data_IF_456066976393
#
_entry.id   IF_456066976393
#
_cell.length_a   1.000
_cell.length_b   1.000
_cell.length_c   1.000
_cell.angle_alpha   90.00
_cell.angle_beta   90.00
_cell.angle_gamma   90.00
#
_symmetry.space_group_name_H-M   'P 1'
#
loop_
_entity.id
_entity.type
_entity.pdbx_description
1 polymer ?
#
# COMPACT_ATOMS: atom_id res chain seq x y z
N UNK A 1 -20.39 -17.97 48.01
CA UNK A 1 -20.00 -16.52 47.26
C UNK A 1 -18.93 -16.31 46.60
N UNK A 2 -17.84 -16.46 47.35
CA UNK A 2 -16.48 -16.34 46.64
C UNK A 2 -16.10 -17.13 44.81
N UNK A 3 -16.43 -18.50 45.33
CA UNK A 3 -16.38 -19.03 43.90
C UNK A 3 -17.95 -18.75 43.26
N UNK A 4 -18.48 -18.14 43.58
CA UNK A 4 -19.63 -17.97 41.82
C UNK A 4 -19.41 -16.60 41.41
N UNK A 5 -18.48 -15.49 42.66
CA UNK A 5 -17.83 -14.08 42.07
C UNK A 5 -16.51 -14.62 40.88
N UNK A 6 -15.86 -15.74 41.22
CA UNK A 6 -14.59 -16.32 40.32
C UNK A 6 -15.22 -16.21 39.06
N UNK A 7 -15.95 -17.48 38.72
CA UNK A 7 -16.34 -17.93 38.04
C UNK A 7 -17.35 -16.70 36.95
N UNK A 8 -17.83 -16.22 37.58
CA UNK A 8 -18.60 -14.54 36.87
C UNK A 8 -17.47 -13.55 36.23
N UNK A 9 -16.25 -13.50 37.05
CA UNK A 9 -15.31 -12.81 36.63
C UNK A 9 -14.49 -13.40 35.51
N UNK A 10 -13.88 -14.92 35.47
CA UNK A 10 -13.68 -15.61 34.36
C UNK A 10 -14.60 -15.58 33.18
N UNK A 11 -15.68 -15.44 33.34
CA UNK A 11 -16.43 -15.76 32.04
C UNK A 11 -16.73 -14.24 31.26
N UNK A 12 -16.33 -13.02 32.52
CA UNK A 12 -16.55 -11.92 31.94
C UNK A 12 -15.00 -11.55 31.08
N UNK A 13 -14.05 -11.82 31.78
CA UNK A 13 -12.83 -12.14 30.78
C UNK A 13 -12.60 -13.13 29.15
N UNK A 14 -13.34 -13.67 29.49
CA UNK A 14 -13.70 -15.04 28.28
C UNK A 14 -14.32 -14.15 27.07
N UNK A 15 -15.36 -12.78 27.40
CA UNK A 15 -15.74 -12.40 26.35
C UNK A 15 -14.84 -11.12 25.08
N UNK A 16 -13.69 -10.63 25.93
CA UNK A 16 -13.08 -10.06 25.81
C UNK A 16 -11.58 -10.57 24.77
N UNK A 17 -11.88 -11.54 24.65
CA UNK A 17 -10.87 -12.13 23.72
C UNK A 17 -11.01 -12.20 22.12
N UNK A 18 -12.58 -11.67 21.87
CA UNK A 18 -13.13 -12.42 20.41
C UNK A 18 -12.69 -10.89 19.90
N UNK A 19 -12.06 -9.94 20.03
CA UNK A 19 -11.52 -9.45 18.94
C UNK A 19 -10.17 -8.99 18.74
N UNK A 20 -9.96 -9.94 17.68
CA UNK A 20 -8.84 -9.60 16.39
C UNK A 20 -9.04 -10.47 15.15
N UNK A 21 -10.30 -10.45 14.34
CA UNK A 21 -10.58 -11.01 13.37
C UNK A 21 -9.51 -10.18 11.72
N UNK A 22 -8.54 -9.87 12.28
CA UNK A 22 -7.65 -9.41 11.16
C UNK A 22 -7.27 -10.34 9.87
N UNK A 23 -8.37 -10.69 9.37
CA UNK A 23 -8.68 -10.53 7.77
C UNK A 23 -8.89 -9.72 7.20
N UNK A 24 -7.61 -9.12 6.72
CA UNK A 24 -7.46 -8.19 5.88
C UNK A 24 -7.36 -9.18 4.19
N UNK A 25 -8.77 -8.52 3.79
CA UNK A 25 -9.24 -9.28 2.65
C UNK A 25 -7.83 -9.52 1.81
N UNK A 26 -7.52 -11.09 1.14
CA UNK A 26 -6.17 -11.88 1.04
C UNK A 26 -5.88 -10.88 -0.51
N UNK A 27 -7.11 -10.42 -1.44
CA UNK A 27 -6.79 -9.67 -2.82
C UNK A 27 -7.05 -8.53 -2.42
N UNK A 28 -6.35 -8.00 -2.77
CA UNK A 28 -6.45 -5.84 -3.52
C UNK A 28 -7.29 -5.48 -4.33
N UNK A 29 -8.36 -4.72 -4.24
CA UNK A 29 -9.25 -4.75 -5.96
C UNK A 29 -8.38 -3.12 -6.15
N UNK A 30 -7.98 -2.91 -7.11
CA UNK A 30 -7.72 -1.97 -8.01
C UNK A 30 -8.60 -0.50 -8.15
N UNK A 31 -9.93 -1.02 -8.51
CA UNK A 31 -11.20 -0.84 -8.81
C UNK A 31 -11.40 -0.11 -7.39
N UNK A 32 -11.14 -0.13 -6.58
CA UNK A 32 -11.25 0.63 -5.07
C UNK A 32 -10.50 1.99 -4.66
N UNK A 33 -9.49 2.34 -5.69
CA UNK A 33 -8.89 3.13 -5.42
C UNK A 33 -9.26 4.10 -5.62
N UNK A 34 -8.82 5.11 -4.57
CA UNK A 34 -9.96 6.59 -3.98
C UNK A 34 -8.73 7.63 -4.60
N UNK A 35 -7.32 7.54 -4.42
CA UNK A 35 -6.69 8.37 -3.96
C UNK A 35 -5.25 8.09 -3.70
N UNK A 36 -4.42 8.07 -4.38
CA UNK A 36 -2.71 8.31 -3.82
C UNK A 36 -2.16 9.40 -3.45
N UNK A 37 -1.20 9.99 -2.38
CA UNK A 37 -0.35 10.15 -1.77
C UNK A 37 0.75 9.77 -2.59
N UNK A 38 1.35 11.23 -3.01
CA UNK A 38 3.27 10.79 -3.24
C UNK A 38 3.78 11.96 -2.36
N UNK A 39 4.72 11.42 -2.29
CA UNK A 39 5.98 12.09 -1.46
C UNK A 39 7.24 11.75 -2.12
N UNK A 40 7.88 13.25 -2.46
CA UNK A 40 8.72 12.29 -2.81
C UNK A 40 10.43 13.01 -1.81
N UNK A 41 11.04 11.70 -2.14
CA UNK A 41 12.63 11.21 -1.08
C UNK A 41 13.67 12.12 -1.61
N UNK A 42 13.55 13.36 -1.54
CA UNK A 42 15.21 13.68 -1.82
C UNK A 42 15.76 14.92 -0.57
N UNK A 43 16.67 15.27 -0.49
CA UNK A 43 17.52 15.91 1.10
C UNK A 43 17.02 17.21 1.16
N UNK A 44 16.53 17.57 0.37
CA UNK A 44 15.83 19.04 -0.76
C UNK A 44 14.31 19.31 -0.85
N UNK A 45 13.63 18.76 -0.93
CA UNK A 45 12.80 18.59 -1.35
C UNK A 45 11.21 17.98 -0.44
N UNK A 46 10.34 18.65 0.04
CA UNK A 46 8.82 18.15 0.84
C UNK A 46 7.86 18.46 -0.19
N UNK A 47 8.08 17.69 -1.35
CA UNK A 47 7.17 17.85 -2.90
C UNK A 47 6.36 16.71 -2.55
N UNK A 48 5.01 16.79 -1.99
CA UNK A 48 4.10 16.18 -1.60
C UNK A 48 2.95 16.83 -2.48
N UNK A 49 2.10 15.73 -3.19
CA UNK A 49 0.99 15.90 -3.89
C UNK A 49 0.24 14.75 -4.24
N UNK A 50 -1.10 14.80 -4.61
CA UNK A 50 -2.10 14.35 -4.09
C UNK A 50 -2.60 13.86 -5.85
N UNK A 51 -3.46 12.93 -5.94
CA UNK A 51 -3.71 12.39 -6.97
C UNK A 51 -5.49 11.76 -6.74
N UNK A 52 -6.02 12.42 -7.41
CA UNK A 52 -7.48 11.54 -6.93
C UNK A 52 -8.54 11.86 -8.01
N UNK A 53 -7.79 12.46 -9.95
CA UNK A 53 -8.47 12.22 -10.83
C UNK A 53 -8.27 11.25 -11.55
N UNK A 54 -9.80 10.90 -11.72
CA UNK A 54 -10.29 9.32 -11.67
C UNK A 54 -9.39 8.53 -13.79
N UNK A 55 -8.56 9.94 -14.14
CA UNK A 55 -7.79 8.99 -15.32
C UNK A 55 -6.93 8.90 -15.01
N UNK A 56 -5.77 9.76 -14.00
CA UNK A 56 -4.87 9.92 -13.43
C UNK A 56 -4.77 8.62 -12.25
N UNK A 57 -5.28 8.19 -11.88
CA UNK A 57 -6.16 7.13 -10.62
C UNK A 57 -6.23 5.71 -12.02
N UNK A 58 -7.03 5.85 -13.26
CA UNK A 58 -6.66 4.55 -14.36
C UNK A 58 -5.67 4.26 -14.68
N UNK A 59 -4.77 4.98 -14.98
CA UNK A 59 -3.46 5.09 -15.07
C UNK A 59 -2.50 3.89 -14.26
N UNK A 60 -2.53 4.49 -12.91
CA UNK A 60 -2.24 4.08 -11.55
C UNK A 60 -2.72 2.26 -11.68
N UNK A 61 -3.81 1.77 -12.20
CA UNK A 61 -4.50 0.87 -11.92
C UNK A 61 -3.85 0.09 -12.97
N UNK A 62 -3.95 0.54 -13.74
CA UNK A 62 -3.16 -0.47 -15.39
C UNK A 62 -1.81 -0.84 -15.07
N UNK A 63 -0.92 0.21 -14.64
CA UNK A 63 0.06 0.18 -14.56
C UNK A 63 0.05 -1.25 -13.15
N UNK A 64 -0.45 -0.95 -12.21
CA UNK A 64 -0.47 -1.73 -10.99
C UNK A 64 -0.76 -3.44 -11.42
N UNK A 65 -1.40 -3.13 -12.42
CA UNK A 65 -1.94 -4.71 -12.89
C UNK A 65 -0.88 -5.81 -13.51
N UNK A 66 0.00 -4.88 -14.04
CA UNK A 66 1.45 -4.99 -14.60
C UNK A 66 2.14 -5.60 -14.04
N UNK A 67 2.27 -5.22 -12.36
CA UNK A 67 3.17 -5.59 -11.56
C UNK A 67 3.86 -7.31 -11.51
N UNK A 68 4.68 -7.27 -11.23
CA UNK A 68 5.07 -9.09 -11.13
C UNK A 68 5.26 -8.80 -9.38
N UNK A 69 4.57 -9.48 -8.95
CA UNK A 69 4.93 -9.62 -7.30
C UNK A 69 5.55 -10.36 -6.72
N UNK A 70 6.81 -10.45 -6.26
CA UNK A 70 7.40 -11.54 -5.64
C UNK A 70 6.51 -11.45 -3.61
N UNK A 71 5.32 -12.14 -3.11
CA UNK A 71 4.82 -12.04 -2.03
C UNK A 71 5.83 -12.28 -0.93
N UNK A 72 6.01 -12.12 0.47
CA UNK A 72 6.43 -12.32 1.15
C UNK A 72 8.27 -11.97 1.08
N UNK A 73 8.73 -11.21 0.03
CA UNK A 73 10.40 -10.59 -0.02
C UNK A 73 10.15 -9.27 0.14
N UNK A 74 11.23 -9.17 0.59
CA UNK A 74 11.81 -8.00 1.06
C UNK A 74 13.40 -7.98 0.78
N UNK A 75 13.98 -6.57 -0.33
CA UNK A 75 15.36 -6.85 -1.03
C UNK A 75 15.60 -5.64 -0.99
N UNK A 76 17.07 -5.45 -0.22
CA UNK A 76 17.62 -4.00 -0.70
C UNK A 76 17.87 -3.64 -1.91
N UNK A 77 17.14 -2.80 -2.48
CA UNK A 77 16.85 -2.47 -4.02
C UNK A 77 17.75 -1.59 -4.55
N UNK A 78 18.70 -1.60 -4.87
CA UNK A 78 19.94 -1.39 -5.67
C UNK A 78 19.93 0.35 -6.49
N UNK A 79 18.39 0.24 -6.57
CA UNK A 79 17.81 1.69 -7.22
C UNK A 79 17.86 2.87 -6.77
N UNK A 80 17.71 4.18 -7.74
CA UNK A 80 17.21 5.77 -6.32
C UNK A 80 16.06 5.24 -6.33
N UNK A 81 15.89 5.32 -4.74
CA UNK A 81 14.68 5.55 -3.99
C UNK A 81 13.56 6.90 -4.17
N UNK A 82 12.86 6.71 -4.75
CA UNK A 82 12.67 8.36 -5.81
C UNK A 82 11.36 9.03 -5.27
N UNK A 83 10.76 7.87 -4.66
CA UNK A 83 8.93 8.28 -4.04
C UNK A 83 8.81 7.58 -2.93
N UNK A 84 7.92 7.86 -2.11
CA UNK A 84 6.52 7.23 -1.16
C UNK A 84 5.21 7.47 -1.64
N UNK A 85 4.92 6.45 -1.63
CA UNK A 85 3.43 6.59 -2.60
C UNK A 85 2.68 5.51 -1.45
N UNK A 86 1.72 6.52 -1.00
CA UNK A 86 0.08 5.89 0.11
C UNK A 86 -0.80 5.74 -1.10
N UNK A 87 -1.60 4.57 -1.26
CA UNK A 87 -3.00 4.43 -1.19
C UNK A 87 -3.64 3.98 -0.54
N UNK A 88 -4.78 4.79 -0.93
CA UNK A 88 -6.65 4.64 -0.17
C UNK A 88 -7.64 4.45 -1.19
N UNK A 89 -7.96 3.11 0.00
CA UNK A 89 -8.83 2.52 -1.02
C UNK A 89 -10.45 2.44 0.04
N UNK A 90 -11.37 2.39 -0.28
CA UNK A 90 -12.43 2.29 0.43
C UNK A 90 -13.34 1.18 -0.37
N UNK A 91 -13.36 0.31 0.79
CA UNK A 91 -14.07 -1.13 0.74
C UNK A 91 -15.35 -1.15 0.70
N UNK A 92 -15.87 -0.34 2.08
CA UNK A 92 -17.24 -0.42 1.71
C UNK A 92 -17.60 1.16 2.33
N UNK A 93 -18.86 2.36 2.15
CA UNK A 93 -19.21 3.25 2.15
C UNK A 93 -18.97 3.85 3.92
N UNK A 94 -18.96 2.83 4.86
CA UNK A 94 -19.36 3.52 6.39
C UNK A 94 -17.74 2.74 6.86
N UNK A 95 -16.75 2.26 6.11
CA UNK A 95 -15.24 1.88 6.68
C UNK A 95 -14.25 2.90 6.34
N UNK A 96 -13.45 3.12 7.38
CA UNK A 96 -12.50 3.68 7.37
C UNK A 96 -10.83 3.26 5.92
N UNK A 97 -10.83 4.23 5.54
CA UNK A 97 -9.70 3.82 4.27
C UNK A 97 -8.93 2.87 4.52
N UNK A 98 -8.35 2.10 3.94
CA UNK A 98 -7.44 1.36 4.08
C UNK A 98 -5.72 1.70 3.26
N UNK A 99 -4.88 1.80 3.53
CA UNK A 99 -3.75 2.41 3.36
C UNK A 99 -2.59 1.10 2.88
N UNK A 100 -2.25 1.96 1.94
CA UNK A 100 -0.74 0.63 0.98
C UNK A 100 0.22 1.56 0.84
N UNK A 101 1.53 1.67 1.19
CA UNK A 101 2.34 2.69 1.12
C UNK A 101 3.28 1.83 0.48
N UNK A 102 3.98 2.17 -0.66
CA UNK A 102 5.09 2.04 -1.46
C UNK A 102 6.04 2.78 -1.55
N UNK A 103 7.16 2.08 -1.10
CA UNK A 103 8.75 2.49 -1.59
C UNK A 103 9.11 2.18 -3.07
N UNK A 104 9.14 3.63 -3.90
CA UNK A 104 9.28 3.36 -4.86
C UNK A 104 10.92 3.86 -5.68
N UNK A 105 11.39 2.72 -6.47
CA UNK A 105 12.69 2.64 -6.87
C UNK A 105 13.12 2.69 -8.41
N UNK A 106 13.18 3.95 -9.48
CA UNK A 106 13.73 4.20 -10.53
C UNK A 106 15.16 3.40 -10.21
N UNK A 107 14.69 2.16 -11.52
CA UNK A 107 15.96 1.44 -12.15
C UNK A 107 16.67 2.10 -13.12
N UNK A 108 17.82 1.53 -13.41
CA UNK A 108 18.58 2.13 -14.46
C UNK A 108 18.51 1.66 -15.47
N UNK A 109 17.72 0.80 -15.94
CA UNK A 109 17.77 0.07 -17.20
C UNK A 109 15.83 0.48 -17.80
N UNK A 110 15.59 1.29 -16.64
CA UNK A 110 14.07 2.15 -16.88
C UNK A 110 12.94 1.39 -16.09
N UNK A 111 13.15 0.49 -15.91
CA UNK A 111 11.72 -0.33 -15.18
C UNK A 111 11.74 0.29 -13.60
N UNK A 112 10.68 0.20 -12.91
CA UNK A 112 10.17 0.72 -11.07
C UNK A 112 10.16 -0.50 -10.60
N UNK A 113 10.91 -0.46 -9.29
CA UNK A 113 10.95 -1.38 -8.38
C UNK A 113 10.04 -0.83 -7.23
N UNK A 114 9.39 -1.63 -6.49
CA UNK A 114 8.32 -1.30 -5.65
C UNK A 114 8.40 -2.01 -4.54
N UNK A 115 8.53 -1.38 -3.70
CA UNK A 115 8.27 -2.46 -1.46
C UNK A 115 7.37 -2.12 -1.09
N UNK A 116 6.24 -2.88 -0.91
CA UNK A 116 5.47 -2.67 -0.09
C UNK A 116 5.83 -2.81 1.75
N UNK A 117 5.40 -1.62 2.56
CA UNK A 117 5.62 -1.60 4.10
C UNK A 117 4.57 -3.01 4.29
N UNK A 118 3.69 -3.82 3.79
CA UNK A 118 3.13 -5.09 4.15
C UNK A 118 3.63 -6.06 3.88
N UNK A 119 4.43 -6.73 4.51
CA UNK A 119 5.77 -7.76 4.18
C UNK A 119 5.02 -8.89 3.57
N UNK A 120 3.58 -9.36 3.46
CA UNK A 120 3.08 -10.30 2.78
C UNK A 120 2.99 -10.00 1.10
N UNK A 121 2.71 -9.15 1.36
CA UNK A 121 2.34 -7.94 -0.46
C UNK A 121 4.37 -8.01 -1.01
N UNK A 122 5.39 -7.98 0.22
CA UNK A 122 6.61 -7.77 -0.25
C UNK A 122 7.25 -7.30 -1.48
N UNK A 123 8.14 -7.73 -2.74
CA UNK A 123 8.51 -7.03 -3.59
C UNK A 123 7.98 -6.84 -4.63
N UNK A 124 7.47 -5.95 -5.64
CA UNK A 124 6.94 -5.88 -7.04
C UNK A 124 8.15 -5.34 -7.99
N UNK A 125 7.58 -5.66 -9.28
CA UNK A 125 8.62 -4.95 -10.41
C UNK A 125 7.45 -5.06 -11.19
N UNK A 126 7.86 -3.63 -12.10
CA UNK A 126 7.17 -2.96 -13.22
C UNK A 126 8.05 -2.52 -14.26
N UNK A 127 7.99 -3.75 -15.68
CA UNK A 127 8.91 -3.41 -16.93
C UNK A 127 8.62 -1.93 -17.17
N UNK A 128 10.15 -1.70 -17.88
CA UNK A 128 10.32 -0.49 -18.95
C UNK A 128 9.27 -0.26 -19.54
N UNK A 129 8.38 -1.18 -20.13
CA UNK A 129 7.30 -0.93 -21.16
C UNK A 129 6.02 -0.30 -20.54
N UNK A 130 5.54 -0.76 -19.31
CA UNK A 130 4.49 -0.59 -18.19
C UNK A 130 4.93 1.08 -17.61
N UNK A 131 6.13 0.96 -17.05
CA UNK A 131 6.84 1.50 -16.33
C UNK A 131 6.43 3.70 -16.97
N UNK A 132 6.41 3.44 -17.80
CA UNK A 132 6.68 5.17 -18.16
C UNK A 132 5.24 5.83 -18.05
N UNK A 133 4.43 5.52 -18.01
CA UNK A 133 2.96 6.28 -17.45
C UNK A 133 2.84 6.19 -16.17
N UNK A 134 3.53 5.68 -15.46
CA UNK A 134 3.60 5.84 -13.84
C UNK A 134 4.49 7.00 -13.61
N UNK A 135 5.73 6.63 -14.19
CA UNK A 135 6.67 7.44 -13.95
C UNK A 135 6.36 9.03 -14.47
N UNK A 136 5.84 9.59 -15.57
CA UNK A 136 5.46 10.62 -15.89
C UNK A 136 3.76 10.85 -14.67
N UNK A 137 3.52 10.06 -14.17
CA UNK A 137 2.33 11.12 -13.13
C UNK A 137 3.48 10.78 -11.53
N UNK A 138 3.88 9.93 -11.37
CA UNK A 138 4.83 10.01 -10.02
C UNK A 138 5.87 11.08 -10.07
N UNK A 139 6.80 11.18 -11.37
CA UNK A 139 7.69 12.20 -11.39
C UNK A 139 7.14 13.54 -11.93
N UNK A 140 5.94 14.35 -11.64
CA UNK A 140 5.97 15.61 -12.90
C UNK A 140 6.49 16.49 -12.78
N UNK A 141 7.74 16.56 -11.58
CA UNK A 141 7.94 18.18 -11.98
C UNK A 141 9.75 17.61 -12.08
N UNK A 142 10.59 17.08 -12.86
CA UNK A 142 11.62 17.03 -13.42
C UNK A 142 11.63 18.06 -14.68
#
# INVERSE_FOLDING_TARGET
>A
MQQKLAYLLISLTALLLIGCSDKEPKKFNLDQLTRVDIQEITPKSENEFVLMEEKDLNIIREAFKEVEWEPNTMVDIQGERTVEATFFYTYEENMPERLFVYEVYLMKNGSISLQSEKGEEGYGELSKEHAESLKTLFFRNK
#
